data_IF_072518309392
#
_entry.id   IF_072518309392
#
_cell.length_a   1.000
_cell.length_b   1.000
_cell.length_c   1.000
_cell.angle_alpha   90.00
_cell.angle_beta   90.00
_cell.angle_gamma   90.00
#
_symmetry.space_group_name_H-M   'P 1'
#
loop_
_entity.id
_entity.type
_entity.pdbx_description
1 polymer ?
#
# COMPACT_ATOMS: atom_id res chain seq x y z
N UNK A 1 14.49 -16.70 -27.56
CA UNK A 1 13.35 -16.42 -27.14
C UNK A 1 12.90 -16.52 -25.69
N UNK A 2 13.21 -15.41 -25.45
CA UNK A 2 13.14 -15.26 -23.90
C UNK A 2 11.51 -15.06 -23.60
N UNK A 3 10.78 -16.15 -22.95
CA UNK A 3 9.61 -16.04 -23.07
C UNK A 3 9.16 -15.17 -21.72
N UNK A 4 8.66 -14.19 -22.18
CA UNK A 4 8.37 -12.95 -21.14
C UNK A 4 6.97 -13.98 -20.07
N UNK A 5 7.43 -13.92 -19.33
CA UNK A 5 6.68 -14.67 -18.55
C UNK A 5 5.10 -13.99 -18.67
N UNK A 6 4.14 -14.35 -18.52
CA UNK A 6 2.43 -13.95 -18.77
C UNK A 6 1.92 -13.54 -16.79
N UNK A 7 3.36 -12.80 -16.57
CA UNK A 7 2.83 -12.65 -14.84
C UNK A 7 2.26 -11.19 -14.49
N UNK A 8 1.00 -11.60 -13.96
CA UNK A 8 0.14 -10.24 -13.85
C UNK A 8 0.99 -10.15 -12.16
N UNK A 9 1.86 -9.23 -11.55
CA UNK A 9 1.99 -9.00 -10.50
C UNK A 9 1.58 -7.83 -9.66
N UNK A 10 1.60 -8.19 -7.81
CA UNK A 10 1.66 -6.80 -6.81
C UNK A 10 2.53 -6.65 -6.37
N UNK A 11 2.47 -5.34 -5.68
CA UNK A 11 3.25 -5.13 -4.97
C UNK A 11 2.56 -4.27 -3.78
N UNK A 12 2.71 -4.94 -2.87
CA UNK A 12 1.72 -4.64 -1.35
C UNK A 12 2.41 -4.17 -1.16
N UNK A 13 2.84 -2.19 -0.63
CA UNK A 13 3.04 -1.86 0.07
C UNK A 13 2.14 -1.80 1.65
N UNK A 14 2.55 -2.32 2.45
CA UNK A 14 1.82 -2.59 3.70
C UNK A 14 2.47 -2.03 4.69
N UNK A 15 1.85 -2.43 5.69
CA UNK A 15 2.38 -1.26 7.70
C UNK A 15 0.57 -0.66 7.62
N UNK A 16 0.86 -0.86 9.27
CA UNK A 16 -0.54 -0.19 9.80
C UNK A 16 -0.85 1.26 9.65
N UNK A 17 -1.61 1.93 9.78
CA UNK A 17 -2.25 3.52 9.71
C UNK A 17 -0.35 4.08 10.40
N UNK A 18 -0.37 5.31 9.66
CA UNK A 18 0.53 6.22 10.16
C UNK A 18 2.02 5.59 9.56
N UNK A 19 2.46 4.52 9.18
CA UNK A 19 3.95 3.88 8.99
C UNK A 19 4.34 4.63 7.74
N UNK A 20 4.08 5.40 7.12
CA UNK A 20 4.66 6.08 6.14
C UNK A 20 4.50 5.28 4.33
N UNK A 21 3.35 4.49 4.77
CA UNK A 21 3.36 3.71 2.81
C UNK A 21 3.04 4.29 1.96
N UNK A 22 2.34 5.71 2.25
CA UNK A 22 2.01 6.41 0.90
C UNK A 22 2.95 7.65 0.36
N UNK A 23 4.57 7.66 1.21
CA UNK A 23 5.60 8.60 0.68
C UNK A 23 5.98 7.55 0.33
N UNK A 24 6.31 5.78 0.49
CA UNK A 24 7.15 4.88 -0.43
C UNK A 24 6.29 4.84 -1.36
N UNK A 25 5.27 4.46 -1.45
CA UNK A 25 3.81 4.48 -2.52
C UNK A 25 4.20 5.23 -3.62
N UNK A 26 4.53 6.70 -3.22
CA UNK A 26 4.80 7.57 -4.37
C UNK A 26 5.88 7.70 -5.21
N UNK A 27 7.20 7.42 -4.23
CA UNK A 27 8.21 7.28 -4.67
C UNK A 27 8.48 6.10 -5.74
N UNK A 28 7.46 4.77 -5.32
CA UNK A 28 8.42 3.90 -6.45
C UNK A 28 7.38 3.97 -7.70
N UNK A 29 6.35 4.77 -7.38
CA UNK A 29 5.08 4.94 -8.37
C UNK A 29 6.01 5.84 -9.67
N UNK A 30 6.99 7.44 -8.95
CA UNK A 30 7.83 7.71 -9.61
C UNK A 30 8.91 6.96 -10.52
N UNK A 31 9.61 6.06 -9.50
CA UNK A 31 11.19 5.53 -9.96
C UNK A 31 10.48 4.41 -11.04
N UNK A 32 9.51 3.55 -11.03
CA UNK A 32 8.80 2.36 -12.14
C UNK A 32 7.91 3.07 -13.12
N UNK A 33 7.07 3.89 -13.06
CA UNK A 33 6.58 4.01 -14.17
C UNK A 33 4.84 2.85 -13.55
N UNK A 34 4.60 2.32 -12.62
CA UNK A 34 3.57 1.36 -12.25
C UNK A 34 2.58 2.61 -11.66
N UNK A 35 1.38 1.82 -12.41
CA UNK A 35 0.07 2.14 -11.71
C UNK A 35 -0.23 2.02 -10.39
N UNK A 36 -0.72 2.95 -9.27
CA UNK A 36 -1.25 3.16 -8.10
C UNK A 36 -2.42 2.81 -7.67
N UNK A 37 -2.67 2.19 -6.74
CA UNK A 37 -3.72 2.24 -6.20
C UNK A 37 -3.84 2.18 -4.80
N UNK A 38 -4.61 3.10 -4.07
CA UNK A 38 -4.78 3.06 -2.64
C UNK A 38 -5.57 3.05 -2.18
N UNK A 39 -5.95 2.32 -1.43
CA UNK A 39 -7.22 2.01 -0.39
C UNK A 39 -8.23 3.17 -0.07
N UNK A 40 -7.24 4.35 0.78
CA UNK A 40 -7.78 6.40 0.86
C UNK A 40 -8.32 6.58 0.01
N UNK A 41 -7.26 6.02 -1.20
CA UNK A 41 -7.75 7.23 -2.31
C UNK A 41 -9.02 6.54 -3.07
N UNK A 42 -9.55 5.30 -2.91
CA UNK A 42 -10.52 4.67 -3.46
C UNK A 42 -12.13 4.72 -2.85
N UNK A 43 -11.59 4.94 -1.10
CA UNK A 43 -12.56 5.43 -0.27
C UNK A 43 -13.16 6.60 -0.08
N UNK A 44 -11.94 7.67 0.16
CA UNK A 44 -12.22 8.78 0.45
C UNK A 44 -13.66 9.09 -0.32
N UNK A 45 -13.60 9.49 -1.81
CA UNK A 45 -14.25 10.00 -2.72
C UNK A 45 -16.24 9.79 -2.13
N UNK A 46 -15.53 8.22 -1.83
CA UNK A 46 -17.52 7.29 -0.90
C UNK A 46 -17.60 8.48 -0.16
N UNK A 47 -16.88 8.34 0.85
CA UNK A 47 -16.79 9.11 2.34
C UNK A 47 -16.88 10.33 1.95
N UNK A 48 -17.11 11.35 1.42
CA UNK A 48 -17.38 12.51 0.65
C UNK A 48 -18.74 12.99 0.49
N UNK A 49 -18.72 11.36 -0.55
CA UNK A 49 -20.53 11.47 -1.39
C UNK A 49 -21.81 10.91 -0.15
N UNK A 50 -21.24 10.20 0.73
CA UNK A 50 -21.55 9.66 2.02
C UNK A 50 -21.87 10.14 3.14
N UNK A 51 -21.47 11.44 3.53
CA UNK A 51 -21.44 12.83 4.64
C UNK A 51 -22.78 12.91 5.34
N UNK A 52 -22.47 12.43 6.72
CA UNK A 52 -21.71 11.73 7.73
C UNK A 52 -21.49 10.65 7.97
N UNK A 53 -20.06 10.38 7.93
CA UNK A 53 -19.48 8.89 7.83
C UNK A 53 -18.84 8.72 9.61
N UNK A 54 -19.62 7.86 10.07
CA UNK A 54 -18.87 7.17 11.05
C UNK A 54 -18.43 6.16 11.30
N UNK A 55 -18.15 4.99 12.37
CA UNK A 55 -16.65 4.54 12.72
C UNK A 55 -17.69 2.97 11.38
N UNK A 56 -18.58 2.46 11.55
CA UNK A 56 -19.14 1.58 11.16
C UNK A 56 -18.89 1.87 9.36
N UNK A 57 -19.27 2.63 9.13
CA UNK A 57 -19.51 3.20 7.73
C UNK A 57 -18.29 3.23 6.96
N UNK A 58 -17.14 3.89 7.69
CA UNK A 58 -16.07 3.74 7.66
C UNK A 58 -15.54 2.42 7.15
N UNK A 59 -15.57 1.60 8.35
CA UNK A 59 -14.91 0.40 7.91
C UNK A 59 -15.98 -0.65 6.35
N UNK A 60 -17.30 -0.37 6.58
CA UNK A 60 -18.02 -0.50 5.21
C UNK A 60 -17.20 -0.17 4.02
N UNK A 61 -17.22 1.17 3.74
CA UNK A 61 -16.57 1.74 2.52
C UNK A 61 -15.12 1.11 2.44
N UNK A 62 -14.68 1.11 3.56
CA UNK A 62 -12.98 0.55 3.71
C UNK A 62 -12.97 -1.08 2.81
N UNK A 63 -13.77 -1.74 3.34
CA UNK A 63 -14.25 -3.09 2.89
C UNK A 63 -14.51 -3.18 1.50
N UNK A 64 -15.48 -2.55 1.04
CA UNK A 64 -15.75 -2.00 -0.33
C UNK A 64 -14.96 -1.40 -1.23
N UNK A 65 -13.95 -0.68 -1.06
CA UNK A 65 -12.57 -0.27 -1.55
C UNK A 65 -11.65 -1.25 -1.93
N UNK A 66 -11.21 -2.06 -0.82
CA UNK A 66 -10.93 -3.10 -0.72
C UNK A 66 -10.97 -4.07 -2.11
N UNK A 67 -12.58 -4.52 -1.73
CA UNK A 67 -12.86 -5.66 -2.87
C UNK A 67 -12.71 -4.25 -4.53
N UNK A 68 -12.89 -2.99 -4.58
CA UNK A 68 -12.55 -2.29 -6.02
C UNK A 68 -11.03 -2.42 -6.48
N UNK A 69 -9.80 -2.54 -5.50
CA UNK A 69 -8.95 -2.86 -6.11
C UNK A 69 -9.04 -4.23 -6.79
N UNK A 70 -9.35 -4.97 -6.06
CA UNK A 70 -9.22 -6.29 -6.59
C UNK A 70 -10.09 -6.15 -7.68
N UNK A 71 -10.94 -5.85 -8.47
CA UNK A 71 -11.76 -5.65 -9.52
C UNK A 71 -10.94 -5.02 -10.30
N UNK A 72 -10.60 -3.61 -10.54
CA UNK A 72 -9.54 -3.26 -11.11
C UNK A 72 -8.31 -3.92 -11.43
N UNK A 73 -8.01 -4.52 -10.45
CA UNK A 73 -6.47 -5.68 -10.75
C UNK A 73 -7.20 -6.62 -12.25
N UNK A 74 -8.24 -7.37 -11.60
CA UNK A 74 -8.56 -8.73 -12.27
C UNK A 74 -8.87 -7.87 -13.64
N UNK A 75 -9.56 -6.72 -13.91
CA UNK A 75 -9.88 -6.31 -15.35
C UNK A 75 -8.45 -6.04 -16.57
N UNK A 76 -7.28 -5.69 -15.61
CA UNK A 76 -6.06 -5.27 -16.16
C UNK A 76 -5.39 -6.86 -16.91
N UNK A 77 -4.98 -6.24 -18.03
CA UNK A 77 -4.05 -7.65 -18.77
C UNK A 77 -3.29 -8.50 -17.93
N UNK A 78 -2.54 -9.53 -18.55
CA UNK A 78 -1.71 -9.97 -17.96
C UNK A 78 -0.17 -9.55 -18.53
N UNK A 79 0.79 -9.34 -17.79
CA UNK A 79 2.06 -8.37 -17.58
C UNK A 79 1.86 -7.03 -16.99
N UNK A 80 1.10 -7.15 -16.07
CA UNK A 80 0.96 -6.00 -15.46
C UNK A 80 1.35 -5.96 -14.14
N UNK A 81 1.61 -4.54 -13.67
CA UNK A 81 2.61 -4.51 -12.13
C UNK A 81 1.42 -3.48 -11.66
N UNK A 82 0.96 -3.63 -10.24
CA UNK A 82 0.39 -2.88 -9.89
C UNK A 82 1.09 -2.69 -8.34
N UNK A 83 1.48 -1.36 -8.12
CA UNK A 83 1.25 -0.98 -6.56
C UNK A 83 0.44 -0.72 -5.83
N UNK A 84 0.37 -1.66 -4.60
CA UNK A 84 -1.07 -1.37 -3.86
C UNK A 84 -0.74 -1.03 -2.48
N UNK A 85 -1.35 0.34 -1.86
CA UNK A 85 -1.47 1.21 -1.09
C UNK A 85 -1.79 0.64 0.38
N UNK A 86 -2.20 0.09 1.09
CA UNK A 86 -3.59 -0.56 2.03
C UNK A 86 -2.68 -0.74 3.19
N UNK A 87 -3.38 -0.90 4.21
CA UNK A 87 -2.97 -1.94 5.67
C UNK A 87 -4.04 -3.01 5.38
N UNK A 88 -3.13 -4.09 5.03
CA UNK A 88 -3.99 -5.57 4.58
C UNK A 88 -4.13 -6.42 6.13
N UNK A 89 -3.77 -6.10 6.98
CA UNK A 89 -4.04 -6.53 8.22
C UNK A 89 -5.51 -6.05 8.91
N UNK A 90 -6.36 -5.49 8.28
CA UNK A 90 -7.78 -4.75 8.80
C UNK A 90 -8.52 -6.06 8.84
N UNK A 91 -8.25 -7.21 7.86
CA UNK A 91 -9.27 -8.21 7.30
C UNK A 91 -8.61 -9.29 7.40
N UNK A 92 -9.09 -10.16 7.86
CA UNK A 92 -8.54 -11.96 8.03
C UNK A 92 -7.98 -11.92 6.21
N UNK A 93 -7.01 -12.68 6.49
CA UNK A 93 -5.74 -12.96 5.39
C UNK A 93 -6.28 -13.48 4.20
N UNK A 94 -7.62 -14.40 4.66
CA UNK A 94 -7.66 -15.64 3.27
C UNK A 94 -8.93 -14.11 2.53
N UNK A 95 -9.32 -13.24 3.06
CA UNK A 95 -9.54 -11.81 2.27
C UNK A 95 -8.73 -11.27 1.24
N UNK A 96 -7.49 -11.37 1.69
CA UNK A 96 -6.33 -10.95 0.53
C UNK A 96 -5.97 -12.12 -0.47
N UNK A 97 -5.98 -13.41 -0.11
CA UNK A 97 -5.55 -14.44 -0.66
C UNK A 97 -6.87 -14.30 -2.17
N UNK A 98 -8.15 -14.42 -1.31
CA UNK A 98 -9.52 -14.43 -2.57
C UNK A 98 -9.33 -13.17 -3.40
N UNK A 99 -8.76 -12.37 -2.63
CA UNK A 99 -8.95 -10.78 -3.90
C UNK A 99 -7.67 -10.93 -5.08
N UNK A 100 -6.31 -12.25 -4.63
CA UNK A 100 -5.50 -12.26 -5.17
C UNK A 100 -5.48 -13.52 -6.21
N UNK A 101 -6.37 -14.41 -6.10
CA UNK A 101 -6.81 -15.18 -6.39
C UNK A 101 -8.22 -14.56 -7.84
N UNK A 102 -8.89 -14.14 -7.42
CA UNK A 102 -10.01 -13.52 -7.98
C UNK A 102 -9.47 -12.21 -9.45
N UNK A 103 -8.13 -11.86 -9.05
CA UNK A 103 -7.59 -10.78 -10.07
C UNK A 103 -6.93 -11.87 -10.77
N UNK A 104 -6.75 -12.71 -10.79
CA UNK A 104 -5.41 -13.84 -11.60
C UNK A 104 -4.38 -13.31 -11.54
N UNK A 105 -4.11 -12.82 -10.18
CA UNK A 105 -2.15 -12.59 -9.50
C UNK A 105 -1.37 -13.73 -9.48
N UNK A 106 -0.46 -13.85 -9.95
CA UNK A 106 0.63 -14.53 -10.08
C UNK A 106 2.15 -14.71 -9.47
N UNK A 107 2.29 -13.32 -8.80
CA UNK A 107 3.38 -12.94 -8.12
C UNK A 107 2.69 -11.56 -7.26
N UNK A 108 3.16 -11.94 -5.99
CA UNK A 108 2.93 -11.04 -4.83
C UNK A 108 4.29 -10.61 -4.46
N UNK A 109 4.50 -9.08 -4.14
CA UNK A 109 5.94 -8.96 -3.84
C UNK A 109 5.33 -7.53 -2.12
N UNK A 110 6.08 -7.66 -1.57
CA UNK A 110 5.20 -7.02 -0.21
C UNK A 110 6.59 -6.24 0.64
N UNK A 111 6.13 -4.89 0.55
CA UNK A 111 6.99 -3.71 1.35
C UNK A 111 6.79 -3.72 2.73
N UNK A 112 7.03 -3.66 3.93
CA UNK A 112 6.50 -3.67 5.00
C UNK A 112 7.08 -3.04 5.89
N UNK A 113 6.11 -2.00 5.83
CA UNK A 113 7.10 -0.61 6.71
C UNK A 113 6.91 -1.26 8.58
N UNK A 114 7.85 -2.04 9.02
CA UNK A 114 7.76 -1.73 10.42
C UNK A 114 7.44 -0.15 11.29
N UNK A 115 7.09 0.06 12.09
CA UNK A 115 6.80 0.88 13.35
C UNK A 115 6.77 0.98 14.69
N UNK A 116 7.36 1.65 15.16
CA UNK A 116 6.77 1.03 16.56
C UNK A 116 5.91 2.22 16.98
N UNK A 117 5.14 1.56 18.13
CA UNK A 117 3.98 1.89 19.04
C UNK A 117 4.05 3.30 19.13
N UNK A 118 5.04 3.67 19.74
CA UNK A 118 5.15 5.34 20.11
C UNK A 118 5.03 6.30 18.69
N UNK A 119 5.96 5.61 17.79
CA UNK A 119 6.07 6.45 16.41
C UNK A 119 4.66 6.62 15.85
N UNK A 120 4.21 5.21 15.92
CA UNK A 120 2.87 5.05 14.92
C UNK A 120 1.90 6.45 15.88
N UNK A 121 1.47 6.24 17.21
CA UNK A 121 0.68 7.26 17.48
C UNK A 121 1.26 8.83 17.84
N UNK A 122 2.39 8.81 17.87
CA UNK A 122 2.61 10.04 17.58
C UNK A 122 2.46 10.62 16.37
N UNK A 123 2.80 9.96 14.84
CA UNK A 123 2.69 10.28 13.68
C UNK A 123 1.27 10.29 13.06
N UNK A 124 0.42 9.61 13.82
CA UNK A 124 -1.15 9.47 13.62
C UNK A 124 -1.66 11.01 14.72
N UNK A 125 -1.51 11.32 15.50
CA UNK A 125 -1.91 12.11 16.51
C UNK A 125 -1.65 13.51 15.48
N UNK A 126 -0.29 13.61 15.14
CA UNK A 126 0.12 14.59 14.51
C UNK A 126 -0.84 15.19 12.74
N UNK A 127 -1.74 14.48 12.50
CA UNK A 127 -2.01 14.26 11.29
C UNK A 127 -3.91 14.18 11.80
N UNK A 128 -4.22 14.40 13.00
CA UNK A 128 -5.64 14.22 13.05
C UNK A 128 -6.33 15.91 12.30
N UNK A 129 -6.09 16.76 12.47
CA UNK A 129 -6.12 17.81 12.01
C UNK A 129 -6.50 17.84 10.51
N UNK A 130 -5.87 17.35 9.97
CA UNK A 130 -5.98 17.07 8.52
C UNK A 130 -6.27 15.56 7.63
N UNK A 131 -7.00 14.95 8.58
CA UNK A 131 -7.98 13.64 7.86
C UNK A 131 -9.15 13.95 7.22
N UNK A 132 -9.57 13.29 6.58
CA UNK A 132 -10.83 13.89 6.02
C UNK A 132 -11.90 13.23 7.03
N UNK A 133 -12.51 13.79 7.50
CA UNK A 133 -13.97 13.68 8.62
C UNK A 133 -14.66 12.37 7.94
N UNK A 134 -14.93 11.71 9.02
CA UNK A 134 -15.25 10.07 9.51
C UNK A 134 -13.74 9.11 9.26
N UNK A 135 -12.94 9.47 9.11
CA UNK A 135 -11.98 8.67 9.54
C UNK A 135 -11.88 8.21 11.05
N UNK A 136 -11.19 7.25 11.84
CA UNK A 136 -11.04 7.39 13.40
C UNK A 136 -10.75 8.27 13.85
N UNK A 137 -10.56 9.26 15.05
CA UNK A 137 -9.92 10.40 15.66
C UNK A 137 -9.17 9.89 16.66
N UNK A 138 -8.87 10.87 17.76
CA UNK A 138 -7.97 10.48 18.69
C UNK A 138 -8.49 8.86 19.65
N UNK A 139 -9.46 9.00 19.81
CA UNK A 139 -9.65 7.73 20.38
C UNK A 139 -9.63 6.39 19.69
N UNK A 140 -8.67 6.46 18.75
CA UNK A 140 -8.13 5.39 17.81
C UNK A 140 -6.89 4.62 18.18
N UNK A 141 -6.26 5.92 19.37
CA UNK A 141 -4.52 6.23 19.74
C UNK A 141 -4.62 4.57 20.28
N UNK A 142 -4.92 4.31 21.44
CA UNK A 142 -4.76 3.01 21.76
C UNK A 142 -5.25 1.88 21.38
N UNK A 143 -5.90 1.64 20.17
CA UNK A 143 -6.02 0.27 19.61
C UNK A 143 -4.83 0.45 18.36
N UNK A 144 -4.34 1.76 17.91
CA UNK A 144 -3.13 1.61 16.94
C UNK A 144 -1.86 1.09 17.28
N UNK A 145 -1.76 1.84 18.96
CA UNK A 145 -0.74 0.95 20.33
C UNK A 145 -0.46 -0.22 19.84
N UNK A 146 -1.65 -1.04 20.29
CA UNK A 146 -1.57 -2.42 20.49
C UNK A 146 -1.54 -3.07 19.15
N UNK A 147 -1.78 -2.65 17.92
CA UNK A 147 -2.17 -3.37 16.55
C UNK A 147 -0.54 -2.74 16.19
N UNK A 148 0.60 -1.66 16.25
CA UNK A 148 1.78 -1.42 16.42
C UNK A 148 2.75 -2.89 16.89
N UNK A 149 2.21 -3.16 17.93
CA UNK A 149 2.91 -4.55 18.70
C UNK A 149 2.97 -5.58 18.18
N UNK A 150 1.78 -5.69 17.26
CA UNK A 150 1.12 -7.22 16.79
C UNK A 150 1.33 -7.29 15.19
N UNK A 151 1.16 -6.50 14.49
CA UNK A 151 0.94 -6.42 13.43
C UNK A 151 2.34 -6.96 12.35
N UNK A 152 1.96 -7.84 11.55
CA UNK A 152 3.34 -8.31 10.99
C UNK A 152 2.65 -8.20 9.64
N UNK A 153 3.74 -8.80 8.07
CA UNK A 153 3.39 -8.49 7.08
C UNK A 153 2.35 -9.92 6.86
N UNK A 154 1.77 -9.67 5.92
CA UNK A 154 0.80 -11.00 4.70
C UNK A 154 1.75 -11.64 4.72
N UNK A 155 2.79 -12.01 4.46
CA UNK A 155 3.67 -12.71 4.07
C UNK A 155 3.63 -14.23 2.59
N UNK A 156 2.67 -13.49 1.47
CA UNK A 156 2.41 -14.23 0.60
C UNK A 156 3.07 -14.51 -0.57
N UNK A 157 4.20 -13.97 -0.56
CA UNK A 157 5.41 -13.47 -1.55
C UNK A 157 6.92 -13.33 -0.66
N UNK A 158 7.81 -13.01 -1.46
CA UNK A 158 8.57 -12.18 -1.00
C UNK A 158 8.41 -10.72 0.04
N UNK A 159 9.04 -10.94 0.83
CA UNK A 159 8.91 -9.58 2.31
C UNK A 159 10.61 -8.87 2.06
N UNK A 160 10.48 -7.43 2.00
CA UNK A 160 11.61 -6.87 2.11
C UNK A 160 10.68 -5.81 3.40
N UNK A 161 11.27 -5.75 4.36
CA UNK A 161 10.93 -5.19 5.52
C UNK A 161 11.71 -3.43 6.03
N UNK A 162 10.96 -2.74 5.99
CA UNK A 162 11.50 -1.21 6.04
C UNK A 162 11.22 -0.75 7.42
N UNK A 163 12.32 0.32 8.09
CA UNK A 163 12.03 0.92 9.27
C UNK A 163 11.30 2.35 8.95
N UNK A 164 10.16 2.13 9.18
CA UNK A 164 9.20 3.29 8.75
C UNK A 164 9.98 4.79 9.15
N UNK A 165 10.53 5.16 10.42
CA UNK A 165 11.30 5.91 11.05
C UNK A 165 12.39 6.74 9.44
N UNK A 166 12.95 5.93 8.72
CA UNK A 166 13.96 6.04 8.11
C UNK A 166 13.84 4.68 6.67
N UNK A 167 12.36 4.91 6.15
CA UNK A 167 12.69 4.09 4.83
C UNK A 167 13.73 4.02 3.81
N UNK A 168 14.61 3.48 3.61
CA UNK A 168 15.90 3.25 2.96
C UNK A 168 14.74 2.92 1.50
N UNK A 169 14.91 3.96 0.44
CA UNK A 169 13.96 4.07 -0.71
C UNK A 169 15.28 3.37 -1.77
N UNK A 170 16.22 3.37 -1.64
CA UNK A 170 17.84 3.03 -2.44
C UNK A 170 17.34 1.37 -2.42
N UNK A 171 17.26 1.25 -1.33
CA UNK A 171 17.00 -0.58 -1.15
C UNK A 171 16.06 -1.08 -1.37
N UNK A 172 14.65 -0.25 -0.98
CA UNK A 172 13.23 -0.88 -1.95
C UNK A 172 13.16 -1.02 -2.95
N UNK A 173 14.62 0.44 -4.07
CA UNK A 173 14.36 0.02 -5.38
C UNK A 173 14.88 -1.17 -6.14
N UNK A 174 15.95 -1.22 -5.47
CA UNK A 174 17.05 -2.17 -5.47
C UNK A 174 16.63 -3.44 -5.48
N UNK A 175 15.78 -3.54 -4.13
CA UNK A 175 15.19 -5.06 -4.41
C UNK A 175 13.78 -5.63 -5.32
N UNK A 176 13.02 -4.41 -5.35
CA UNK A 176 12.03 -4.45 -6.56
C UNK A 176 12.99 -4.84 -7.70
N UNK A 177 13.77 -3.84 -8.24
CA UNK A 177 14.51 -4.34 -9.46
C UNK A 177 15.20 -5.71 -9.65
N UNK A 178 15.69 -6.62 -8.39
CA UNK A 178 15.71 -6.95 -8.63
C UNK A 178 14.57 -8.54 -8.98
N UNK A 179 13.54 -8.55 -8.30
CA UNK A 179 12.83 -9.24 -7.91
C UNK A 179 11.66 -9.35 -9.60
N UNK A 180 12.00 -8.15 -10.32
CA UNK A 180 11.14 -7.79 -11.12
C UNK A 180 12.48 -8.39 -12.43
N UNK A 181 13.60 -8.07 -11.87
CA UNK A 181 14.35 -8.22 -13.42
C UNK A 181 14.70 -7.23 -14.15
N UNK A 182 13.59 -5.95 -14.01
CA UNK A 182 13.61 -4.87 -14.43
C UNK A 182 14.70 -3.80 -14.60
N UNK A 183 15.24 -3.29 -15.94
CA UNK A 183 16.52 -2.43 -15.43
C UNK A 183 16.46 -1.47 -15.05
N UNK A 184 17.29 -0.84 -14.51
CA UNK A 184 16.68 1.09 -14.31
C UNK A 184 16.77 1.79 -15.39
N UNK A 185 15.19 2.73 -15.29
CA UNK A 185 15.30 3.32 -16.70
C UNK A 185 16.35 4.57 -15.89
N UNK A 186 17.61 4.86 -16.92
CA UNK A 186 18.12 6.12 -16.83
C UNK A 186 17.60 6.78 -16.76
N UNK A 187 17.89 7.59 -15.20
CA UNK A 187 16.97 9.17 -14.85
C UNK A 187 17.36 9.90 -16.41
N UNK A 188 16.47 10.58 -16.71
CA UNK A 188 16.98 11.81 -17.89
C UNK A 188 17.45 12.70 -16.79
N UNK A 189 19.29 13.20 -17.69
CA UNK A 189 20.08 13.80 -17.08
C UNK A 189 19.00 14.93 -16.78
N UNK A 190 18.85 16.02 -15.75
CA UNK A 190 18.90 17.10 -15.46
C UNK A 190 19.52 18.40 -16.20
N UNK A 191 18.76 18.56 -17.28
CA UNK A 191 19.64 19.42 -18.20
C UNK A 191 19.58 20.34 -17.40
N UNK A 192 20.70 21.13 -17.21
CA UNK A 192 21.64 22.19 -16.10
C UNK A 192 21.08 23.21 -17.72
N UNK A 193 20.27 23.92 -17.27
CA UNK A 193 19.95 25.16 -18.79
C UNK A 193 20.29 25.94 -17.75
N UNK A 194 21.35 26.83 -17.60
CA UNK A 194 22.25 28.21 -17.81
C UNK A 194 21.28 29.00 -18.09
#
# INVERSE_FOLDING_TARGET
MTTHSEEKIVVLVNGIPASGKSTLTRALAEQFGFPVLTLDGLKEPFMASFAPVDRQRNRQLGCAAYQAIWNVVAQAPTRCIYIIDAWFGFQPREVLQQGLQNANVTRVLELWLAITPDDAVTRYQSRLTDRMPGHPGAEYLPELRKLAETAQPMGLGPVLQLDARDPDEAAAFAWLQRQLRVPIAAQPALSASG
#
